data_IF_180436614332
#
_entry.id   IF_180436614332
#
_cell.length_a   1.000
_cell.length_b   1.000
_cell.length_c   1.000
_cell.angle_alpha   90.00
_cell.angle_beta   90.00
_cell.angle_gamma   90.00
#
_symmetry.space_group_name_H-M   'P 1'
#
loop_
_entity.id
_entity.type
_entity.pdbx_description
1 polymer ?
#
# COMPACT_ATOMS: atom_id res chain seq x y z
N UNK A 1 34.12 -10.56 -44.13
CA UNK A 1 32.79 -10.29 -43.61
C UNK A 1 32.66 -8.87 -42.50
N UNK A 2 32.46 -7.78 -43.03
CA UNK A 2 31.98 -6.79 -41.79
C UNK A 2 30.83 -7.20 -40.56
N UNK A 3 31.70 -7.04 -39.80
CA UNK A 3 31.18 -7.22 -38.10
C UNK A 3 30.71 -6.44 -37.89
N UNK A 4 29.72 -5.39 -37.39
CA UNK A 4 29.05 -4.53 -36.75
C UNK A 4 29.54 -4.85 -34.82
N UNK A 5 29.78 -4.32 -34.40
CA UNK A 5 30.12 -4.27 -32.67
C UNK A 5 28.73 -4.62 -32.07
N UNK A 6 28.83 -5.56 -31.28
CA UNK A 6 27.97 -6.70 -30.33
C UNK A 6 26.98 -7.25 -31.31
N UNK A 7 27.36 -7.90 -32.80
CA UNK A 7 27.11 -8.85 -33.49
C UNK A 7 27.63 -9.95 -33.80
N UNK A 8 26.57 -10.89 -34.06
CA UNK A 8 26.92 -12.70 -34.72
C UNK A 8 26.45 -12.43 -36.08
N UNK A 9 27.20 -12.78 -37.16
CA UNK A 9 26.88 -13.34 -38.43
C UNK A 9 26.94 -14.81 -38.43
N UNK A 10 25.58 -15.38 -39.03
CA UNK A 10 25.38 -16.84 -39.31
C UNK A 10 25.57 -17.20 -40.96
N UNK A 11 26.43 -17.78 -40.66
CA UNK A 11 26.75 -18.81 -42.31
C UNK A 11 26.54 -20.40 -42.60
N UNK A 12 25.44 -20.74 -43.36
CA UNK A 12 25.00 -22.07 -42.80
C UNK A 12 25.99 -22.64 -43.66
N UNK A 13 26.44 -21.91 -44.67
CA UNK A 13 27.52 -22.93 -45.91
C UNK A 13 29.22 -22.06 -45.37
N UNK A 14 29.22 -21.67 -44.04
CA UNK A 14 30.64 -21.24 -43.94
C UNK A 14 30.86 -20.13 -44.99
N UNK A 15 30.48 -19.68 -46.39
CA UNK A 15 30.59 -18.82 -47.40
C UNK A 15 29.84 -17.62 -47.17
N UNK A 16 28.72 -17.53 -47.10
CA UNK A 16 27.32 -16.65 -47.22
C UNK A 16 27.00 -15.99 -46.19
N UNK A 17 26.39 -15.09 -45.95
CA UNK A 17 26.46 -14.22 -44.33
C UNK A 17 24.77 -14.21 -45.10
N UNK A 18 24.29 -14.70 -44.35
CA UNK A 18 22.38 -15.30 -44.07
C UNK A 18 21.90 -14.27 -43.29
N UNK A 19 22.13 -13.79 -41.95
CA UNK A 19 21.58 -13.47 -41.15
C UNK A 19 22.48 -12.50 -40.29
N UNK A 20 22.80 -11.23 -40.00
CA UNK A 20 23.63 -10.83 -38.76
C UNK A 20 22.98 -9.92 -37.48
N UNK A 21 22.74 -10.50 -36.15
CA UNK A 21 21.79 -9.66 -35.29
C UNK A 21 21.44 -8.41 -34.83
N UNK A 22 22.64 -7.77 -36.01
CA UNK A 22 22.74 -6.15 -35.64
C UNK A 22 22.14 -5.55 -37.00
N UNK A 23 21.91 -6.36 -37.64
CA UNK A 23 21.33 -5.96 -39.72
C UNK A 23 20.18 -6.65 -39.34
N UNK A 24 19.08 -5.83 -38.80
CA UNK A 24 17.55 -5.56 -38.99
C UNK A 24 16.98 -4.93 -40.10
N UNK A 25 16.53 -6.19 -40.67
CA UNK A 25 15.61 -5.33 -42.12
C UNK A 25 14.16 -5.23 -41.92
N UNK A 26 13.59 -5.78 -40.29
CA UNK A 26 12.38 -5.22 -40.23
C UNK A 26 12.05 -4.01 -39.82
N UNK A 27 10.92 -3.67 -40.47
CA UNK A 27 10.22 -1.93 -40.10
C UNK A 27 10.15 -1.93 -38.50
N UNK A 28 10.29 -0.72 -37.88
CA UNK A 28 9.86 -0.27 -36.82
C UNK A 28 8.14 -0.03 -36.82
N UNK A 29 7.73 -0.47 -35.72
CA UNK A 29 6.70 -0.33 -35.49
C UNK A 29 6.36 0.32 -34.03
N UNK A 30 5.77 1.69 -33.98
CA UNK A 30 5.59 2.60 -33.03
C UNK A 30 4.31 2.36 -32.60
N UNK A 31 4.02 2.48 -31.04
CA UNK A 31 2.55 2.73 -30.17
C UNK A 31 1.77 3.87 -30.67
N UNK A 32 0.52 3.54 -30.60
CA UNK A 32 -0.40 4.90 -30.73
C UNK A 32 -1.52 4.70 -30.39
N UNK A 33 -1.82 5.22 -28.96
CA UNK A 33 -3.44 5.33 -28.37
C UNK A 33 -3.76 6.34 -29.04
N UNK A 34 -4.91 6.15 -29.55
CA UNK A 34 -5.82 7.58 -29.85
C UNK A 34 -7.19 6.89 -29.18
N UNK A 35 -7.94 7.85 -28.49
CA UNK A 35 -9.03 7.67 -27.88
C UNK A 35 -10.10 7.87 -28.96
N UNK A 36 -10.95 7.18 -28.95
CA UNK A 36 -12.17 6.86 -30.09
C UNK A 36 -13.14 7.26 -29.61
N UNK A 37 -13.64 7.48 -28.34
CA UNK A 37 -15.06 7.91 -27.97
C UNK A 37 -14.56 9.12 -26.74
N UNK A 38 -15.13 10.04 -26.78
CA UNK A 38 -15.64 11.42 -26.02
C UNK A 38 -15.84 11.09 -24.59
N UNK A 39 -15.47 10.14 -24.09
CA UNK A 39 -16.49 10.17 -22.37
C UNK A 39 -17.25 9.35 -21.86
N UNK A 40 -18.09 8.81 -21.05
CA UNK A 40 -19.24 7.80 -20.55
C UNK A 40 -19.37 8.58 -19.75
N UNK A 41 -20.97 7.93 -19.24
CA UNK A 41 -22.02 8.57 -18.13
C UNK A 41 -21.71 7.10 -17.08
N UNK A 42 -20.93 7.84 -15.97
CA UNK A 42 -20.36 7.45 -15.15
C UNK A 42 -21.49 7.42 -13.68
N UNK A 43 -21.69 6.44 -13.15
CA UNK A 43 -22.21 6.72 -11.65
C UNK A 43 -21.52 6.16 -10.63
N UNK A 44 -22.21 6.77 -9.43
CA UNK A 44 -20.88 6.00 -8.00
C UNK A 44 -21.42 6.11 -7.43
N UNK A 45 -20.82 5.39 -6.36
CA UNK A 45 -21.83 4.62 -4.94
C UNK A 45 -20.23 4.83 -3.75
N UNK A 46 -20.38 5.28 -2.63
CA UNK A 46 -19.51 6.04 -1.40
C UNK A 46 -19.55 4.99 -1.11
N UNK A 47 -19.02 3.96 -0.69
CA UNK A 47 -18.39 2.89 -0.22
C UNK A 47 -17.42 3.70 1.35
N UNK A 48 -18.82 3.19 2.67
CA UNK A 48 -18.40 3.98 3.71
C UNK A 48 -17.38 2.96 4.38
N UNK A 49 -16.82 4.32 5.57
CA UNK A 49 -15.78 4.27 6.56
C UNK A 49 -16.15 3.12 7.41
N UNK A 50 -15.96 2.06 7.82
CA UNK A 50 -16.13 1.07 8.91
C UNK A 50 -15.79 1.31 10.31
N UNK A 51 -16.47 1.26 11.10
CA UNK A 51 -15.74 2.18 12.75
C UNK A 51 -16.13 0.25 13.61
N UNK A 52 -15.14 0.15 14.80
CA UNK A 52 -14.95 -0.83 15.17
C UNK A 52 -16.69 -1.09 16.03
N UNK A 53 -17.14 -0.22 16.15
CA UNK A 53 -18.97 -0.27 16.58
C UNK A 53 -19.88 -0.84 15.61
N UNK A 54 -19.84 -0.67 14.36
CA UNK A 54 -20.53 -0.86 12.77
C UNK A 54 -19.12 -0.70 11.74
N UNK A 55 -19.50 -2.44 11.99
CA UNK A 55 -18.70 -2.97 10.64
C UNK A 55 -17.71 -3.98 10.36
N UNK A 56 -17.13 -4.19 12.06
CA UNK A 56 -16.19 -5.18 12.56
C UNK A 56 -16.90 -6.42 12.38
N UNK A 57 -16.38 -7.78 11.49
CA UNK A 57 -16.90 -8.65 11.64
C UNK A 57 -16.18 -9.54 13.14
N UNK A 58 -15.90 -9.15 13.60
CA UNK A 58 -14.77 -10.03 14.50
C UNK A 58 -13.90 -9.00 15.04
N UNK A 59 -13.69 -9.01 16.59
CA UNK A 59 -12.54 -8.77 17.37
C UNK A 59 -11.61 -9.37 17.34
N UNK A 60 -10.43 -8.83 18.30
CA UNK A 60 -9.19 -9.73 18.28
C UNK A 60 -8.67 -8.58 19.61
N UNK A 61 -7.25 -9.11 20.18
CA UNK A 61 -6.58 -8.18 21.02
C UNK A 61 -5.26 -8.26 20.09
N UNK A 62 -4.62 -7.55 20.26
CA UNK A 62 -3.44 -7.04 19.22
C UNK A 62 -3.43 -6.83 17.44
N UNK A 63 -2.41 -6.70 17.05
CA UNK A 63 -2.27 -6.55 15.58
C UNK A 63 -1.69 -7.79 15.63
N UNK A 64 -2.75 -7.96 13.71
CA UNK A 64 -2.47 -9.40 13.38
C UNK A 64 -2.05 -9.18 11.83
N UNK A 65 -1.03 -10.28 11.23
CA UNK A 65 -0.62 -9.82 9.76
C UNK A 65 -1.83 -10.41 8.75
N UNK A 66 -1.69 -8.92 7.92
CA UNK A 66 -3.31 -9.24 6.74
C UNK A 66 -3.15 -10.70 5.82
N UNK A 67 -2.40 -11.40 5.66
CA UNK A 67 -2.19 -12.52 5.12
C UNK A 67 -2.96 -13.76 5.77
N UNK A 68 -2.72 -14.03 6.84
CA UNK A 68 -3.58 -14.78 7.90
C UNK A 68 -4.95 -14.48 7.88
N UNK A 69 -4.92 -13.26 8.13
CA UNK A 69 -6.56 -12.66 8.24
C UNK A 69 -7.35 -12.92 6.80
N UNK A 70 -6.87 -11.98 5.58
CA UNK A 70 -7.69 -12.53 4.48
C UNK A 70 -7.71 -13.72 3.79
N UNK A 71 -6.74 -14.32 4.17
CA UNK A 71 -6.42 -15.21 3.14
C UNK A 71 -6.60 -15.40 1.69
N UNK A 72 -6.19 -13.97 1.41
CA UNK A 72 -5.62 -13.74 0.19
C UNK A 72 -7.05 -13.45 -0.84
N UNK A 73 -7.94 -13.36 0.10
CA UNK A 73 -9.42 -13.24 -0.41
C UNK A 73 -9.77 -11.91 -0.85
N UNK A 74 -9.45 -10.99 -0.49
CA UNK A 74 -9.14 -9.55 -0.53
C UNK A 74 -7.99 -8.64 -0.79
N UNK A 75 -7.67 -7.78 -1.27
CA UNK A 75 -6.71 -6.74 -1.23
C UNK A 75 -6.47 -5.90 -0.02
N UNK A 76 -7.85 -5.77 0.64
CA UNK A 76 -8.03 -4.80 1.74
C UNK A 76 -8.29 -5.59 3.23
N UNK A 77 -7.72 -4.86 4.02
CA UNK A 77 -8.09 -5.43 5.60
C UNK A 77 -8.13 -4.04 6.26
N UNK A 78 -9.19 -3.74 6.83
CA UNK A 78 -9.65 -2.82 7.83
C UNK A 78 -9.07 -3.32 9.02
N UNK A 79 -8.01 -2.42 9.82
CA UNK A 79 -7.78 -2.31 11.23
C UNK A 79 -8.75 -1.29 12.45
N UNK A 80 -9.37 -1.40 13.07
CA UNK A 80 -10.22 -0.73 13.43
C UNK A 80 -9.94 -0.55 15.42
N UNK A 81 -9.97 0.30 15.86
CA UNK A 81 -9.82 0.23 17.44
C UNK A 81 -10.38 2.20 17.78
N UNK A 82 -10.37 2.44 18.81
CA UNK A 82 -10.80 3.34 19.40
C UNK A 82 -9.82 4.38 20.46
N UNK A 83 -9.83 4.95 20.52
CA UNK A 83 -8.86 6.43 21.35
C UNK A 83 -9.58 7.35 21.95
N UNK A 84 -9.73 6.76 23.62
CA UNK A 84 -10.50 7.84 24.60
C UNK A 84 -9.62 8.52 24.44
N UNK A 85 -9.73 9.97 24.44
CA UNK A 85 -9.05 11.43 24.90
C UNK A 85 -9.53 12.65 25.61
N UNK A 86 -8.88 12.69 26.79
CA UNK A 86 -9.31 14.00 27.51
C UNK A 86 -9.03 14.80 26.72
N UNK A 87 -9.88 16.53 27.57
CA UNK A 87 -9.95 17.77 27.39
C UNK A 87 -8.25 17.83 27.34
N UNK A 88 -7.21 17.57 28.17
CA UNK A 88 -6.01 17.84 28.65
C UNK A 88 -4.83 17.38 27.76
N UNK A 89 -5.45 16.00 27.18
CA UNK A 89 -4.97 15.32 26.25
C UNK A 89 -4.55 16.12 24.60
N UNK A 90 -5.79 17.57 24.45
CA UNK A 90 -5.71 17.88 23.12
C UNK A 90 -5.30 19.55 23.57
N UNK A 91 -4.70 19.95 24.74
CA UNK A 91 -4.24 20.97 25.20
C UNK A 91 -3.40 21.56 24.35
N UNK A 92 -2.53 21.09 23.93
CA UNK A 92 -1.20 21.29 23.02
C UNK A 92 -1.69 20.95 21.39
N UNK A 93 -2.83 20.42 20.97
CA UNK A 93 -3.36 20.41 19.55
C UNK A 93 -3.81 19.28 19.05
N UNK A 94 -3.97 19.05 17.66
CA UNK A 94 -3.87 17.54 17.17
C UNK A 94 -2.97 16.74 17.58
N UNK A 95 -3.29 15.69 18.08
CA UNK A 95 -1.97 14.60 18.12
C UNK A 95 -1.42 14.59 16.71
N UNK A 96 -0.29 13.64 17.11
CA UNK A 96 0.31 12.67 16.19
C UNK A 96 0.40 11.51 15.96
N UNK A 97 -0.56 10.98 14.87
CA UNK A 97 -0.41 9.69 15.17
C UNK A 97 0.92 9.08 13.90
N UNK A 98 1.43 7.95 14.78
CA UNK A 98 2.40 7.46 13.66
C UNK A 98 2.00 5.42 14.17
N UNK A 99 1.74 4.94 12.71
CA UNK A 99 1.16 3.77 12.00
C UNK A 99 2.53 3.07 11.06
N UNK A 100 3.12 1.96 12.11
CA UNK A 100 3.98 1.31 10.95
C UNK A 100 3.39 0.40 10.39
N UNK A 101 3.56 -0.66 9.16
CA UNK A 101 3.14 -1.27 8.86
C UNK A 101 4.11 -1.91 7.20
N UNK A 102 3.88 -3.26 7.42
CA UNK A 102 4.66 -4.14 6.88
C UNK A 102 4.24 -4.00 4.93
N UNK A 103 3.41 -2.79 4.73
CA UNK A 103 3.38 -2.53 3.42
C UNK A 103 1.34 -3.16 3.20
N UNK A 104 0.97 -2.95 1.73
CA UNK A 104 1.94 -2.19 0.90
C UNK A 104 0.94 -0.81 0.80
N UNK A 105 -0.03 -0.08 0.95
CA UNK A 105 -0.35 0.90 1.16
C UNK A 105 -1.19 0.79 2.12
N UNK A 106 -1.45 1.84 3.34
CA UNK A 106 -1.97 2.00 4.39
C UNK A 106 -3.35 3.84 3.97
N UNK A 107 -4.06 3.64 3.68
CA UNK A 107 -4.87 4.76 4.31
C UNK A 107 -5.92 4.94 5.71
N UNK A 108 -5.37 5.92 6.10
CA UNK A 108 -5.98 6.28 7.73
C UNK A 108 -6.91 7.11 7.89
N UNK A 109 -7.83 6.57 8.41
CA UNK A 109 -9.02 7.31 8.85
C UNK A 109 -9.35 7.81 10.33
N UNK A 110 -10.25 8.67 10.88
CA UNK A 110 -10.23 9.29 12.23
C UNK A 110 -11.96 10.10 12.20
N UNK A 111 -12.52 9.15 13.18
CA UNK A 111 -14.40 9.43 12.98
C UNK A 111 -14.67 9.38 11.57
N UNK A 112 -14.73 8.53 10.73
CA UNK A 112 -14.81 8.37 9.24
C UNK A 112 -14.25 9.62 8.44
N UNK A 113 -13.48 10.28 9.26
CA UNK A 113 -12.54 11.25 8.19
C UNK A 113 -11.48 11.24 7.27
N UNK A 114 -11.14 10.88 5.84
CA UNK A 114 -9.44 11.05 5.58
C UNK A 114 -8.33 11.82 6.12
N UNK A 115 -7.45 11.34 6.78
CA UNK A 115 -6.52 11.77 7.41
C UNK A 115 -5.53 11.90 6.26
N UNK A 116 -5.02 10.96 5.63
CA UNK A 116 -4.02 10.94 4.79
C UNK A 116 -3.86 8.84 4.14
N UNK A 117 -2.76 9.02 3.64
CA UNK A 117 -1.96 7.62 3.29
C UNK A 117 -0.52 7.70 3.56
N UNK A 118 0.05 6.50 2.91
CA UNK A 118 0.99 6.34 2.70
C UNK A 118 1.76 4.63 1.87
N UNK A 119 2.11 4.74 1.49
CA UNK A 119 2.38 3.44 0.44
C UNK A 119 3.94 3.25 0.23
N UNK A 120 4.23 1.96 0.27
CA UNK A 120 5.58 1.33 -0.27
C UNK A 120 6.46 1.72 -1.30
N UNK A 121 7.46 0.83 -2.19
CA UNK A 121 7.55 0.53 -3.35
C UNK A 121 7.83 -0.90 -3.12
N UNK A 122 8.31 -1.68 -4.30
CA UNK A 122 8.65 -3.00 -4.82
C UNK A 122 9.60 -3.56 -3.74
N UNK A 123 10.89 -2.53 -3.49
CA UNK A 123 12.00 -3.15 -2.89
C UNK A 123 11.74 -2.67 -1.32
N UNK A 124 11.07 -1.91 -1.04
CA UNK A 124 10.79 -1.35 0.39
C UNK A 124 9.25 -1.43 0.65
N UNK A 125 8.54 -2.52 0.64
CA UNK A 125 7.29 -2.56 1.22
C UNK A 125 7.01 -1.70 1.92
N UNK A 126 7.26 -1.85 3.18
CA UNK A 126 7.13 -1.37 4.32
C UNK A 126 6.97 0.08 4.39
N UNK A 127 6.12 0.97 5.52
CA UNK A 127 5.49 1.75 5.33
C UNK A 127 5.17 2.65 6.74
N UNK A 128 5.44 4.05 6.57
CA UNK A 128 5.10 4.75 8.03
C UNK A 128 4.40 5.93 7.84
N UNK A 129 3.24 6.24 8.24
CA UNK A 129 2.17 7.28 8.54
C UNK A 129 2.87 7.49 9.60
N UNK A 130 3.15 8.99 9.46
CA UNK A 130 3.29 9.62 10.29
C UNK A 130 3.10 11.60 10.31
N UNK A 131 1.67 11.67 11.12
CA UNK A 131 1.00 13.23 10.63
C UNK A 131 0.32 13.55 11.58
N UNK A 132 0.10 14.78 11.90
CA UNK A 132 -0.77 15.18 13.06
C UNK A 132 -2.59 14.59 12.22
N UNK A 133 -3.30 14.66 13.47
CA UNK A 133 -4.52 14.02 12.93
C UNK A 133 -5.70 14.47 13.95
N UNK A 134 -6.86 14.65 13.04
CA UNK A 134 -8.25 15.58 14.26
C UNK A 134 -8.44 14.70 14.97
N UNK A 135 -8.84 15.15 15.78
CA UNK A 135 -9.16 14.44 16.96
C UNK A 135 -9.72 15.38 17.84
N UNK A 136 -10.96 14.75 18.80
CA UNK A 136 -12.14 15.40 19.88
C UNK A 136 -11.77 14.69 21.52
N UNK A 137 -11.91 15.37 22.16
CA UNK A 137 -12.42 14.86 23.84
C UNK A 137 -13.34 13.91 23.17
N UNK A 138 -13.30 12.36 24.28
CA UNK A 138 -13.87 11.63 23.89
C UNK A 138 -13.38 10.58 23.51
N UNK A 139 -14.11 9.38 22.93
CA UNK A 139 -14.02 8.33 21.74
C UNK A 139 -13.83 8.63 20.29
N UNK A 140 -12.53 8.81 19.82
CA UNK A 140 -12.06 8.64 18.90
C UNK A 140 -12.00 7.42 18.06
N UNK A 141 -12.74 7.49 17.05
CA UNK A 141 -12.84 6.41 15.63
C UNK A 141 -11.68 5.92 14.83
N UNK A 142 -10.58 5.08 15.13
CA UNK A 142 -9.23 5.13 14.54
C UNK A 142 -9.93 3.70 13.12
N UNK A 143 -9.85 4.27 11.89
CA UNK A 143 -9.93 3.19 11.04
C UNK A 143 -8.60 3.21 10.22
N UNK A 144 -7.96 2.07 9.84
CA UNK A 144 -7.01 1.70 9.11
C UNK A 144 -6.99 0.85 7.79
N UNK A 145 -7.04 1.64 6.65
CA UNK A 145 -7.24 0.64 5.76
C UNK A 145 -6.17 0.03 4.95
N UNK A 146 -5.38 -1.06 5.37
CA UNK A 146 -4.39 -2.05 4.83
C UNK A 146 -4.67 -2.33 3.37
N UNK A 147 -3.97 -2.10 2.32
CA UNK A 147 -3.74 -2.75 1.03
C UNK A 147 -2.53 -3.73 0.31
N UNK A 148 -2.49 -4.52 0.04
CA UNK A 148 -1.82 -5.45 -0.64
C UNK A 148 -1.65 -4.63 -2.11
N UNK A 149 -0.55 -5.08 -3.28
CA UNK A 149 -0.66 -4.43 -4.42
C UNK A 149 -0.21 -6.24 -5.00
N UNK A 150 0.03 -7.30 -4.77
CA UNK A 150 0.22 -8.30 -5.21
C UNK A 150 1.51 -9.10 -3.88
N UNK A 151 1.37 -10.38 -3.44
CA UNK A 151 2.04 -10.58 -2.78
C UNK A 151 3.84 -10.84 -3.68
N UNK A 152 4.35 -11.18 -2.66
CA UNK A 152 6.00 -11.40 -3.15
C UNK A 152 6.28 -12.88 -3.41
N UNK A 153 7.07 -12.53 -5.27
CA UNK A 153 6.74 -13.70 -5.60
C UNK A 153 8.61 -14.30 -6.06
N UNK A 154 9.71 -13.56 -5.34
CA UNK A 154 10.83 -13.42 -5.19
C UNK A 154 11.95 -13.66 -4.21
N UNK A 155 12.68 -14.45 -3.54
CA UNK A 155 13.61 -14.09 -2.82
C UNK A 155 13.46 -15.49 -1.81
N UNK A 156 14.30 -15.38 -0.60
CA UNK A 156 14.90 -16.68 0.26
C UNK A 156 13.95 -16.22 1.56
N UNK A 157 13.09 -17.09 1.45
CA UNK A 157 12.04 -17.42 2.62
C UNK A 157 10.78 -16.12 1.93
N UNK A 158 10.49 -15.78 0.88
CA UNK A 158 9.44 -14.43 0.91
C UNK A 158 8.27 -15.16 1.46
N UNK A 159 8.13 -15.97 1.48
CA UNK A 159 6.53 -16.76 2.44
C UNK A 159 5.98 -16.40 3.14
N UNK A 160 7.29 -15.62 3.92
CA UNK A 160 7.10 -15.18 5.54
C UNK A 160 7.37 -13.82 5.63
N UNK A 161 7.06 -13.23 4.14
CA UNK A 161 7.12 -11.38 4.56
C UNK A 161 5.31 -11.07 5.08
N UNK A 162 5.93 -10.55 5.77
CA UNK A 162 4.94 -9.84 6.99
C UNK A 162 3.59 -8.91 5.51
N UNK A 163 2.78 -8.63 5.66
CA UNK A 163 1.43 -7.78 5.16
C UNK A 163 0.63 -6.99 6.56
N UNK A 164 0.48 -5.99 5.98
CA UNK A 164 -0.57 -5.22 6.62
C UNK A 164 0.25 -4.27 7.79
N UNK A 165 -1.24 -3.93 8.87
CA UNK A 165 -0.57 -3.06 9.90
C UNK A 165 -0.02 -3.62 11.35
N UNK A 166 1.03 -4.18 11.55
CA UNK A 166 1.92 -4.67 12.45
C UNK A 166 2.46 -4.06 14.03
N UNK A 167 2.41 -2.75 13.89
CA UNK A 167 2.45 -2.00 14.21
C UNK A 167 4.31 -1.55 14.66
N UNK A 168 4.56 -0.90 15.14
CA UNK A 168 3.90 -0.14 16.12
C UNK A 168 2.78 0.95 15.58
N UNK A 169 2.12 1.13 16.66
CA UNK A 169 0.88 2.15 16.37
C UNK A 169 1.35 2.95 17.86
N UNK A 170 1.06 4.71 17.56
CA UNK A 170 1.52 5.46 18.83
C UNK A 170 0.71 6.57 18.35
N UNK A 171 0.38 7.19 19.50
CA UNK A 171 0.09 8.42 19.49
C UNK A 171 0.57 9.67 20.42
N UNK A 172 1.52 10.85 19.57
CA UNK A 172 1.98 11.74 20.14
C UNK A 172 1.37 12.94 21.17
N UNK A 173 1.89 13.61 21.61
CA UNK A 173 1.35 14.75 22.29
C UNK A 173 0.34 14.73 22.83
N UNK A 174 -0.47 14.04 22.90
CA UNK A 174 -1.73 13.80 24.69
C UNK A 174 -0.17 13.69 25.83
N UNK A 175 -1.34 14.04 27.47
CA UNK A 175 -1.49 14.32 28.65
C UNK A 175 0.17 13.86 28.60
N UNK A 176 0.01 12.23 28.60
CA UNK A 176 1.36 10.69 28.83
C UNK A 176 2.54 11.32 27.85
N UNK A 177 2.55 12.03 26.96
CA UNK A 177 3.47 12.50 26.37
C UNK A 177 3.56 11.59 24.71
N UNK A 178 3.01 10.32 25.14
CA UNK A 178 3.50 9.23 24.12
C UNK A 178 2.54 8.03 24.85
N UNK A 179 1.43 7.90 24.02
CA UNK A 179 0.16 6.35 23.82
C UNK A 179 0.91 5.39 22.87
N UNK A 180 1.09 4.19 23.46
CA UNK A 180 1.02 2.78 22.45
C UNK A 180 -0.07 2.43 22.59
N UNK A 181 -0.31 2.41 20.83
CA UNK A 181 -1.84 1.58 20.45
C UNK A 181 -2.06 0.43 20.00
N UNK A 182 -0.79 -0.21 20.53
CA UNK A 182 -0.45 -1.65 19.26
C UNK A 182 -0.92 -2.57 20.43
N UNK A 183 -1.39 -2.27 21.25
CA UNK A 183 -2.41 -3.43 21.65
C UNK A 183 -3.65 -3.90 22.17
N UNK A 184 -4.40 -3.11 20.78
CA UNK A 184 -5.92 -2.77 20.97
C UNK A 184 -6.14 -4.15 20.68
#
# INVERSE_FOLDING_TARGET
>A
YDLPPWSISILPDCKTEIYNTAKVSAPNAYSKMTPVINGFSWESYFDGVPTADNGAPFSEKGLHEQLSVTWDKSDYLWYMADATLDANDLKNGDPILTVMSAGHVLSVFVNGEYQGNAYGSLDTPQLTFRQKVKMTAGVNKISLLSSTVGLANVGVHFEKYEHGVLGPVTLEGVKEGKRDMSQW
#
